data_IF_422978936074
#
_entry.id   IF_422978936074
#
_cell.length_a   1.000
_cell.length_b   1.000
_cell.length_c   1.000
_cell.angle_alpha   90.00
_cell.angle_beta   90.00
_cell.angle_gamma   90.00
#
_symmetry.space_group_name_H-M   'P 1'
#
loop_
_entity.id
_entity.type
_entity.pdbx_description
1 polymer ?
#
# COMPACT_ATOMS: atom_id res chain seq x y z
N UNK A 1 11.31 -2.69 -3.18
CA UNK A 1 10.01 -2.11 -3.28
C UNK A 1 9.91 -2.20 -4.51
N UNK A 2 8.47 -1.78 -4.90
CA UNK A 2 8.21 -1.56 -6.32
C UNK A 2 7.14 -0.34 -6.60
N UNK A 3 7.45 0.23 -7.70
CA UNK A 3 6.94 0.94 -8.45
C UNK A 3 5.53 1.40 -7.64
N UNK A 4 5.25 2.45 -7.81
CA UNK A 4 3.53 2.85 -6.51
C UNK A 4 2.20 2.29 -7.99
N UNK A 5 1.65 1.35 -7.44
CA UNK A 5 0.71 0.38 -7.77
C UNK A 5 0.79 -0.84 -8.37
N UNK A 6 1.99 -1.09 -8.38
CA UNK A 6 2.17 -2.46 -8.75
C UNK A 6 1.51 -3.57 -7.61
N UNK A 7 1.37 -3.26 -6.78
CA UNK A 7 0.48 -4.08 -5.83
C UNK A 7 2.05 -5.29 -4.82
N UNK A 8 1.18 -6.18 -4.96
CA UNK A 8 2.67 -7.47 -4.32
C UNK A 8 2.70 -8.59 -5.28
N UNK A 9 3.99 -8.39 -5.46
CA UNK A 9 4.65 -9.69 -6.28
C UNK A 9 5.62 -10.99 -5.39
N UNK A 10 5.01 -11.91 -5.81
CA UNK A 10 5.86 -12.99 -5.03
C UNK A 10 6.31 -13.97 -6.23
N UNK A 11 7.69 -14.44 -6.31
CA UNK A 11 9.05 -15.43 -6.93
C UNK A 11 9.68 -16.06 -6.24
N UNK A 12 10.17 -16.75 -6.74
CA UNK A 12 11.03 -18.03 -6.13
C UNK A 12 12.41 -18.58 -7.05
N UNK A 13 13.56 -18.61 -6.25
CA UNK A 13 15.17 -18.63 -7.14
C UNK A 13 15.55 -19.91 -5.96
N UNK A 14 14.92 -21.21 -5.77
CA UNK A 14 15.27 -22.04 -5.05
C UNK A 14 15.72 -22.77 -6.08
N UNK A 15 17.10 -23.26 -5.71
CA UNK A 15 17.73 -24.32 -6.46
C UNK A 15 17.94 -25.82 -5.50
N UNK A 16 18.08 -26.58 -5.97
CA UNK A 16 18.56 -28.19 -5.68
C UNK A 16 17.36 -28.40 -4.42
N UNK A 17 16.42 -27.94 -4.54
CA UNK A 17 15.02 -29.09 -3.92
C UNK A 17 15.13 -28.59 -2.28
N UNK A 18 16.41 -27.35 -1.92
CA UNK A 18 16.18 -27.03 -0.74
C UNK A 18 14.68 -26.71 0.09
N UNK A 19 13.74 -26.16 -0.51
CA UNK A 19 12.63 -25.91 0.03
C UNK A 19 12.05 -26.81 -1.11
N UNK A 20 10.95 -27.98 -0.59
CA UNK A 20 9.89 -29.10 -1.63
C UNK A 20 9.14 -28.03 -2.06
N UNK A 21 8.80 -27.84 -3.30
CA UNK A 21 7.52 -27.21 -4.42
C UNK A 21 6.15 -26.84 -3.55
N UNK A 22 6.39 -27.96 -3.32
CA UNK A 22 4.66 -28.32 -2.23
C UNK A 22 4.67 -26.93 -1.61
N UNK A 23 5.58 -26.40 -0.57
CA UNK A 23 5.70 -25.66 0.15
C UNK A 23 5.91 -24.26 -0.42
N UNK A 24 6.01 -24.01 -1.34
CA UNK A 24 6.32 -22.56 -1.86
C UNK A 24 5.22 -21.98 -1.68
N UNK A 25 3.98 -22.48 -2.19
CA UNK A 25 2.67 -21.84 -1.79
C UNK A 25 1.88 -21.31 -0.85
N UNK A 26 2.93 -22.13 0.49
CA UNK A 26 2.40 -22.03 2.00
C UNK A 26 3.18 -20.59 2.71
N UNK A 27 4.83 -20.46 2.01
CA UNK A 27 5.59 -19.55 2.06
C UNK A 27 4.90 -17.93 1.55
N UNK A 28 4.02 -18.18 0.07
CA UNK A 28 3.56 -16.87 -0.62
C UNK A 28 2.54 -16.63 0.70
N UNK A 29 1.37 -17.50 1.16
CA UNK A 29 0.62 -17.83 2.03
C UNK A 29 0.89 -16.48 2.82
N UNK A 30 2.14 -17.04 4.04
CA UNK A 30 2.32 -16.30 5.10
C UNK A 30 2.41 -15.10 4.65
N UNK A 31 3.31 -14.61 3.48
CA UNK A 31 3.72 -13.25 3.27
C UNK A 31 2.36 -12.48 3.01
N UNK A 32 1.20 -12.84 2.61
CA UNK A 32 0.13 -12.60 2.19
C UNK A 32 -0.37 -12.03 3.35
N UNK A 33 -0.66 -12.84 4.28
CA UNK A 33 -1.43 -12.66 5.60
C UNK A 33 -0.30 -11.33 6.66
N UNK A 34 0.80 -11.65 6.10
CA UNK A 34 1.52 -10.83 7.07
C UNK A 34 1.68 -9.22 6.67
N UNK A 35 1.56 -9.31 5.60
CA UNK A 35 0.96 -8.40 4.79
C UNK A 35 -0.35 -7.02 4.92
N UNK A 36 -1.20 -7.67 5.38
CA UNK A 36 -2.76 -7.12 5.95
C UNK A 36 -1.98 -6.22 7.09
N UNK A 37 -1.31 -6.51 8.32
CA UNK A 37 -0.81 -5.64 9.12
C UNK A 37 0.92 -5.50 9.04
N UNK A 38 1.15 -4.62 8.54
CA UNK A 38 3.16 -4.20 8.52
C UNK A 38 2.97 -3.78 9.57
N UNK A 39 4.74 -3.53 9.92
CA UNK A 39 5.21 -2.55 11.38
C UNK A 39 4.72 -2.01 11.22
N UNK A 40 4.21 -1.38 10.65
CA UNK A 40 3.35 0.38 11.18
C UNK A 40 1.81 -0.10 11.32
N UNK A 41 1.37 -1.13 10.98
CA UNK A 41 -0.27 -1.48 11.93
C UNK A 41 -1.17 -0.92 10.35
N UNK A 42 -0.58 -0.84 9.21
CA UNK A 42 -1.46 -0.41 8.08
C UNK A 42 -0.60 -1.62 7.00
N UNK A 43 -1.82 -2.07 5.98
CA UNK A 43 -1.12 -3.12 5.35
C UNK A 43 0.30 -2.42 4.40
N UNK A 44 0.93 -3.56 3.50
CA UNK A 44 2.30 -3.10 2.96
C UNK A 44 1.63 -3.30 1.46
N UNK A 45 2.12 -2.05 0.94
CA UNK A 45 2.13 -2.39 -0.76
C UNK A 45 3.34 -2.31 -1.26
N UNK A 46 3.57 -2.27 -2.58
CA UNK A 46 3.95 -2.02 -3.52
C UNK A 46 6.13 -2.45 -3.49
N UNK A 47 5.70 -3.87 -3.41
CA UNK A 47 6.70 -4.65 -2.73
C UNK A 47 6.55 -6.18 -3.45
N UNK A 48 8.02 -6.81 -3.47
CA UNK A 48 8.51 -8.07 -3.67
C UNK A 48 8.70 -8.55 -3.14
N UNK A 49 8.78 -10.15 -2.90
CA UNK A 49 9.61 -11.20 -1.89
C UNK A 49 9.68 -12.07 -2.90
N UNK A 50 11.16 -12.22 -3.13
CA UNK A 50 11.73 -13.58 -3.44
C UNK A 50 12.48 -14.61 -2.45
N UNK A 51 11.58 -15.47 -2.63
CA UNK A 51 12.30 -16.64 -2.03
C UNK A 51 13.55 -17.59 -2.47
N UNK A 52 14.30 -17.06 -2.01
CA UNK A 52 16.32 -18.02 -2.59
C UNK A 52 16.67 -18.91 -2.01
N UNK A 53 16.31 -19.06 -0.72
CA UNK A 53 16.87 -20.10 0.21
C UNK A 53 15.92 -20.66 1.66
N UNK A 54 16.25 -21.82 1.83
CA UNK A 54 15.53 -22.20 2.76
C UNK A 54 15.95 -23.92 3.36
N UNK A 55 15.42 -24.58 4.21
CA UNK A 55 15.88 -25.76 4.99
C UNK A 55 14.34 -26.18 4.76
N UNK A 56 14.48 -27.56 4.79
CA UNK A 56 13.34 -28.73 5.18
C UNK A 56 13.99 -29.61 5.67
N UNK A 57 13.29 -30.19 6.75
CA UNK A 57 13.44 -31.15 7.56
C UNK A 57 11.85 -32.38 7.68
N UNK A 58 11.90 -33.87 7.37
CA UNK A 58 10.77 -34.34 7.24
C UNK A 58 10.24 -34.75 8.50
N UNK A 59 10.65 -34.31 9.81
CA UNK A 59 9.93 -34.55 10.83
C UNK A 59 8.99 -33.29 11.37
N UNK A 60 9.91 -31.72 10.87
CA UNK A 60 9.51 -30.53 11.30
C UNK A 60 9.00 -29.56 10.34
N UNK A 61 9.37 -30.08 9.24
CA UNK A 61 8.64 -29.00 8.00
C UNK A 61 6.98 -30.02 7.57
N UNK A 62 6.21 -28.52 7.93
CA UNK A 62 4.64 -28.62 7.62
C UNK A 62 4.48 -27.12 6.72
N UNK A 63 2.88 -27.62 5.71
CA UNK A 63 2.63 -25.92 5.17
C UNK A 63 2.40 -24.78 6.25
N UNK A 64 2.40 -24.95 7.71
CA UNK A 64 1.94 -24.18 8.26
C UNK A 64 3.31 -23.84 8.67
N UNK A 65 4.57 -24.85 9.24
CA UNK A 65 5.75 -24.22 9.85
C UNK A 65 6.19 -23.51 8.69
N UNK A 66 6.27 -23.84 7.42
CA UNK A 66 6.82 -22.74 6.06
C UNK A 66 5.62 -21.66 6.01
N UNK A 67 4.64 -21.41 6.13
CA UNK A 67 3.32 -20.42 6.34
C UNK A 67 4.24 -19.36 7.88
N UNK A 68 4.06 -20.17 9.28
CA UNK A 68 4.67 -19.34 9.81
C UNK A 68 6.20 -18.59 10.18
N UNK A 69 7.60 -19.55 9.14
CA UNK A 69 8.45 -19.07 9.02
C UNK A 69 8.24 -17.96 8.11
N UNK A 70 7.90 -17.65 7.14
CA UNK A 70 7.76 -16.92 6.02
C UNK A 70 7.15 -15.45 6.75
N UNK A 71 6.34 -15.78 7.90
CA UNK A 71 5.66 -14.53 9.04
C UNK A 71 7.02 -14.03 9.65
N UNK A 72 7.67 -14.68 10.39
CA UNK A 72 8.94 -14.56 11.29
C UNK A 72 9.63 -14.25 10.07
N UNK A 73 10.11 -14.06 9.33
CA UNK A 73 10.88 -13.68 8.46
C UNK A 73 10.50 -12.02 7.97
N UNK A 74 9.59 -12.13 7.24
CA UNK A 74 8.77 -10.71 6.84
C UNK A 74 8.66 -9.28 8.20
N UNK A 75 8.55 -10.29 9.65
CA UNK A 75 8.60 -9.43 10.79
C UNK A 75 10.07 -8.72 11.27
N UNK A 76 10.68 -9.69 10.85
CA UNK A 76 11.97 -9.28 11.35
C UNK A 76 12.91 -8.53 10.24
N UNK A 77 12.69 -8.73 9.02
CA UNK A 77 13.08 -7.92 6.93
C UNK A 77 13.02 -6.74 7.48
N UNK A 78 11.63 -6.48 7.42
CA UNK A 78 10.96 -5.83 6.66
C UNK A 78 10.72 -3.90 7.28
N UNK A 79 11.06 -4.15 8.73
CA UNK A 79 11.47 -2.68 9.34
C UNK A 79 13.23 -2.39 8.40
N UNK A 80 13.72 -3.44 8.19
CA UNK A 80 15.22 -2.70 8.28
C UNK A 80 15.25 -2.68 6.42
N UNK A 81 13.87 -2.57 6.11
CA UNK A 81 13.71 -1.60 4.27
C UNK A 81 12.85 -0.16 5.01
N UNK A 82 13.32 0.06 5.54
CA UNK A 82 13.03 1.68 6.21
C UNK A 82 11.59 1.63 5.43
N UNK A 83 10.34 1.59 6.30
CA UNK A 83 9.02 1.37 5.96
C UNK A 83 8.12 3.00 5.98
N UNK A 84 8.03 3.57 4.69
CA UNK A 84 7.23 4.62 4.99
C UNK A 84 5.92 4.85 4.91
N UNK A 85 5.03 5.65 5.72
CA UNK A 85 3.49 5.62 6.11
C UNK A 85 3.35 6.64 4.67
N UNK A 86 2.08 5.74 3.82
CA UNK A 86 1.61 6.46 2.21
C UNK A 86 0.76 7.23 3.05
N UNK A 87 0.13 8.45 2.91
CA UNK A 87 -0.74 9.40 2.99
C UNK A 87 -1.83 9.32 1.56
N UNK A 88 -3.01 8.85 1.57
CA UNK A 88 -3.87 8.96 0.21
C UNK A 88 -4.29 9.97 0.00
N UNK A 89 -3.90 10.07 -1.53
CA UNK A 89 -4.46 11.38 -2.40
C UNK A 89 -5.49 11.31 -3.02
N UNK A 90 -6.54 12.23 -2.76
CA UNK A 90 -7.68 12.30 -3.23
C UNK A 90 -7.80 13.77 -4.39
N UNK A 91 -8.65 13.16 -5.28
CA UNK A 91 -9.22 14.66 -5.52
C UNK A 91 -10.74 15.00 -5.21
N UNK A 92 -10.50 16.56 -5.11
CA UNK A 92 -11.92 16.42 -4.43
C UNK A 92 -12.68 17.70 -4.90
N UNK A 93 -13.79 18.00 -5.60
CA UNK A 93 -14.76 18.78 -5.95
C UNK A 93 -15.39 19.64 -4.92
N UNK A 94 -15.58 20.91 -4.89
CA UNK A 94 -16.24 21.47 -3.94
C UNK A 94 -16.97 22.87 -4.16
N UNK A 95 -18.16 22.78 -4.17
CA UNK A 95 -18.89 23.67 -4.29
C UNK A 95 -19.47 24.53 -3.23
N UNK A 96 -18.66 25.86 -3.62
CA UNK A 96 -19.25 27.09 -3.27
C UNK A 96 -19.51 28.53 -3.49
N UNK A 97 -20.41 29.31 -2.63
CA UNK A 97 -20.95 30.48 -3.70
C UNK A 97 -19.37 31.03 -3.68
N UNK A 98 -19.37 32.35 -4.70
CA UNK A 98 -18.33 32.65 -5.48
C UNK A 98 -17.01 33.74 -4.18
N UNK A 99 -18.28 34.26 -3.12
CA UNK A 99 -17.91 35.10 -1.49
C UNK A 99 -17.13 34.13 -0.89
N UNK A 100 -17.31 32.58 -0.95
CA UNK A 100 -16.64 32.07 -0.26
C UNK A 100 -15.34 30.96 -1.05
N UNK A 101 -14.75 31.88 -2.00
CA UNK A 101 -13.80 31.50 -2.79
C UNK A 101 -12.57 31.34 -2.24
N UNK A 102 -12.10 32.29 -1.61
CA UNK A 102 -10.77 33.24 -1.31
C UNK A 102 -10.82 31.97 0.69
N UNK A 103 -11.95 31.90 1.24
CA UNK A 103 -11.89 31.07 2.14
C UNK A 103 -11.42 29.72 1.72
N UNK A 104 -11.91 29.14 0.61
CA UNK A 104 -11.64 28.00 0.03
C UNK A 104 -10.31 27.60 0.21
N UNK A 105 -9.40 28.06 -0.86
CA UNK A 105 -8.28 28.70 -1.20
C UNK A 105 -7.34 28.40 0.73
N UNK A 106 -7.61 29.22 0.98
CA UNK A 106 -6.80 28.84 2.35
C UNK A 106 -7.00 27.91 3.29
N UNK A 107 -8.38 27.23 3.07
CA UNK A 107 -8.40 26.02 3.86
C UNK A 107 -7.61 24.92 2.88
N UNK A 108 -7.86 25.18 1.40
CA UNK A 108 -7.03 23.96 1.26
C UNK A 108 -5.50 23.55 0.99
N UNK A 109 -4.92 25.31 1.14
CA UNK A 109 -3.87 25.27 1.18
C UNK A 109 -2.99 24.88 2.30
N UNK A 110 -3.77 25.29 3.57
CA UNK A 110 -3.78 24.94 5.36
C UNK A 110 -3.61 23.30 5.33
N UNK A 111 -4.58 22.81 4.59
CA UNK A 111 -4.02 21.07 4.21
C UNK A 111 -3.56 20.18 3.44
N UNK A 112 -2.61 21.38 2.88
CA UNK A 112 -1.52 20.92 1.74
C UNK A 112 -2.06 20.22 0.61
N UNK A 113 -3.71 20.91 0.07
CA UNK A 113 -4.09 20.60 -1.03
C UNK A 113 -3.74 21.52 -2.10
N UNK A 114 -3.26 21.00 -3.44
CA UNK A 114 -3.09 21.74 -4.42
C UNK A 114 -4.43 22.07 -5.44
N UNK A 115 -4.77 23.74 -5.49
CA UNK A 115 -5.77 23.95 -6.15
C UNK A 115 -5.10 23.31 -7.54
N UNK A 116 -6.25 22.62 -8.64
CA UNK A 116 -5.97 22.58 -9.61
C UNK A 116 -7.05 23.39 -10.56
N UNK A 117 -7.67 24.22 -10.56
CA UNK A 117 -8.78 24.54 -10.85
C UNK A 117 -10.11 25.18 -10.48
N UNK A 118 -10.61 26.31 -11.50
CA UNK A 118 -12.16 26.57 -11.20
C UNK A 118 -12.78 26.53 -12.07
N UNK A 119 -13.80 26.17 -12.11
CA UNK A 119 -15.12 26.67 -12.53
C UNK A 119 -16.30 27.01 -12.43
N UNK A 120 -16.99 27.88 -13.19
CA UNK A 120 -17.95 29.18 -12.56
C UNK A 120 -19.39 28.41 -13.29
N UNK A 121 -20.35 26.96 -12.25
CA UNK A 121 -21.13 26.62 -13.60
C UNK A 121 -22.70 27.89 -13.01
N UNK A 122 -22.86 28.47 -14.40
CA UNK A 122 -24.27 29.73 -14.09
C UNK A 122 -25.26 28.46 -14.31
N UNK A 123 -26.20 28.54 -13.20
CA UNK A 123 -27.84 27.43 -13.28
C UNK A 123 -28.35 27.19 -12.03
N UNK A 124 -27.48 27.29 -10.74
CA UNK A 124 -28.06 26.83 -9.68
C UNK A 124 -28.33 28.15 -8.89
N UNK A 125 -29.62 28.21 -8.18
CA UNK A 125 -30.11 29.47 -7.68
C UNK A 125 -29.08 29.71 -6.27
N UNK A 126 -28.33 30.93 -6.35
CA UNK A 126 -27.22 31.20 -5.13
C UNK A 126 -25.79 30.61 -5.62
N UNK A 127 -25.73 30.39 -6.85
CA UNK A 127 -24.34 29.65 -6.54
C UNK A 127 -23.16 29.78 -8.25
N UNK A 128 -22.38 30.74 -7.79
CA UNK A 128 -21.41 31.33 -8.38
C UNK A 128 -20.44 30.55 -8.31
N UNK A 129 -19.74 29.28 -8.94
CA UNK A 129 -18.03 28.70 -8.88
C UNK A 129 -18.49 27.86 -8.41
N UNK A 130 -17.45 26.76 -8.81
CA UNK A 130 -17.20 25.17 -8.19
C UNK A 130 -15.52 24.78 -8.49
N UNK A 131 -14.70 24.88 -7.64
CA UNK A 131 -13.35 24.67 -8.03
C UNK A 131 -13.33 23.07 -7.42
N UNK A 132 -11.78 22.54 -8.31
CA UNK A 132 -11.67 21.11 -8.36
C UNK A 132 -10.85 21.34 -7.69
N UNK A 133 -10.27 20.55 -7.00
CA UNK A 133 -9.12 20.38 -5.76
C UNK A 133 -8.45 19.24 -5.82
N UNK A 134 -6.58 18.62 -5.51
CA UNK A 134 -6.29 17.61 -5.53
C UNK A 134 -5.78 17.42 -4.86
#
# INVERSE_FOLDING_TARGET
PQPRGSGFQFSDTITGGVVPKQYIPAVEAGVREWMGHGPLGFPVVDFSVNLSDGSYHDVDSSEMAFKTAARIAMSEGMPQCLPVLLEPIVEVEIHVPSEATSRINQIVTGHRGQLLGFDARAGWPGWEGAGSVA
#
